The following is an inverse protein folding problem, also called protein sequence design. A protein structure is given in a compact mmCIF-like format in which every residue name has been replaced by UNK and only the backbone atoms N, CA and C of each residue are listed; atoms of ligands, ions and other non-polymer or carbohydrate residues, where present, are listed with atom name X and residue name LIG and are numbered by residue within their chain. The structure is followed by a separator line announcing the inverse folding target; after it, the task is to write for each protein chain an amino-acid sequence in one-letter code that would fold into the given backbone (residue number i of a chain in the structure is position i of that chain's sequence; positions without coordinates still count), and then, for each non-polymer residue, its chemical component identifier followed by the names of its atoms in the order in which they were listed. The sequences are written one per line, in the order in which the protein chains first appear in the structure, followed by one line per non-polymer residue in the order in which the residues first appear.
data_IF_314921120507
#
_entry.id   IF_314921120507
#
_cell.length_a   1.000
_cell.length_b   1.000
_cell.length_c   1.000
_cell.angle_alpha   90.00
_cell.angle_beta   90.00
_cell.angle_gamma   90.00
#
_symmetry.space_group_name_H-M   'P 1'
#
loop_
_entity.id
_entity.type
_entity.pdbx_description
1 polymer ?
#
# COMPACT_ATOMS: atom_id res chain seq x y z
N UNK A 1 -26.47 -51.75 11.18
CA UNK A 1 -24.83 -51.79 11.18
C UNK A 1 -24.62 -49.99 10.66
N UNK A 2 -24.07 -49.13 11.52
CA UNK A 2 -23.79 -47.91 11.25
C UNK A 2 -22.43 -47.23 11.51
N UNK A 3 -22.20 -46.85 10.21
CA UNK A 3 -20.69 -46.60 9.68
C UNK A 3 -20.60 -45.70 10.43
N UNK A 4 -19.86 -45.26 11.30
CA UNK A 4 -18.98 -44.07 12.11
C UNK A 4 -18.40 -42.99 10.65
N UNK A 5 -18.15 -41.79 9.87
CA UNK A 5 -17.28 -41.58 9.15
C UNK A 5 -16.72 -40.46 10.53
N UNK A 6 -15.47 -40.61 10.56
CA UNK A 6 -14.86 -39.99 11.49
C UNK A 6 -13.83 -38.78 10.50
N UNK A 7 -14.65 -37.63 10.26
CA UNK A 7 -14.56 -36.17 9.66
C UNK A 7 -12.69 -36.24 10.57
N UNK A 8 -11.41 -36.58 9.91
CA UNK A 8 -10.33 -35.98 9.54
C UNK A 8 -10.30 -34.87 9.99
N UNK A 9 -10.09 -33.59 10.66
CA UNK A 9 -10.02 -32.00 10.39
C UNK A 9 -8.54 -31.80 9.94
N UNK A 10 -7.97 -32.09 9.36
CA UNK A 10 -6.37 -31.31 9.22
C UNK A 10 -6.11 -30.05 9.04
N UNK A 11 -5.57 -29.70 10.48
CA UNK A 11 -5.77 -28.26 11.12
C UNK A 11 -3.91 -27.79 10.37
N UNK A 12 -4.52 -27.12 9.19
CA UNK A 12 -3.09 -26.62 8.52
C UNK A 12 -2.76 -25.51 9.34
N UNK A 13 -1.68 -25.49 10.39
CA UNK A 13 -1.22 -24.35 11.11
C UNK A 13 -0.31 -23.39 10.07
N UNK A 14 -0.89 -22.24 9.35
CA UNK A 14 -0.38 -21.58 8.79
C UNK A 14 0.80 -21.14 9.34
N UNK A 15 2.08 -21.33 9.28
CA UNK A 15 3.38 -20.88 10.35
C UNK A 15 3.51 -19.14 9.89
N UNK A 16 2.87 -18.30 10.65
CA UNK A 16 3.60 -16.99 10.50
C UNK A 16 5.01 -16.89 10.20
N UNK A 17 5.79 -16.44 8.78
CA UNK A 17 7.17 -16.17 8.96
C UNK A 17 7.55 -15.36 10.25
N UNK A 18 8.68 -15.59 10.79
CA UNK A 18 9.40 -14.83 11.52
C UNK A 18 9.81 -13.57 10.83
N UNK A 19 9.79 -12.42 11.49
CA UNK A 19 10.14 -11.31 11.21
C UNK A 19 12.02 -11.33 11.03
N UNK A 20 12.80 -11.21 9.76
CA UNK A 20 13.88 -10.69 9.74
C UNK A 20 14.86 -9.99 11.17
N UNK A 21 15.91 -9.93 11.32
CA UNK A 21 16.68 -8.86 12.57
C UNK A 21 17.07 -8.32 11.40
N UNK A 22 16.59 -7.58 11.45
CA UNK A 22 16.60 -5.80 10.53
C UNK A 22 16.81 -4.46 11.32
N UNK A 23 17.65 -4.16 10.45
CA UNK A 23 17.92 -2.80 10.91
C UNK A 23 18.68 -1.76 9.59
N UNK A 24 17.97 -0.82 9.50
CA UNK A 24 18.05 0.13 8.11
C UNK A 24 18.50 1.68 8.17
N UNK A 25 18.97 2.17 8.26
CA UNK A 25 19.56 3.51 8.33
C UNK A 25 18.73 4.19 7.17
N UNK A 26 18.07 5.43 7.03
CA UNK A 26 17.13 5.83 5.75
C UNK A 26 18.23 5.87 4.53
N UNK A 27 19.62 6.27 4.67
CA UNK A 27 20.78 6.11 3.51
C UNK A 27 20.78 4.39 2.97
N UNK A 28 20.73 3.64 3.69
CA UNK A 28 20.98 2.07 3.32
C UNK A 28 18.97 1.79 3.01
N UNK A 29 18.20 2.27 3.31
CA UNK A 29 16.77 2.32 2.82
C UNK A 29 16.92 2.99 1.50
N UNK A 30 17.27 3.91 0.97
CA UNK A 30 17.69 4.60 -0.50
C UNK A 30 18.43 3.93 -1.37
N UNK A 31 19.81 3.77 -0.66
CA UNK A 31 20.75 3.07 -1.40
C UNK A 31 20.58 1.79 -2.06
N UNK A 32 19.78 1.04 -1.82
CA UNK A 32 18.70 -0.30 -2.08
C UNK A 32 18.40 -0.02 -3.14
N UNK A 33 18.07 -0.97 -4.53
CA UNK A 33 17.18 -1.01 -5.92
C UNK A 33 15.58 -0.87 -4.88
N UNK A 34 15.37 0.50 -5.60
CA UNK A 34 13.93 0.93 -5.72
C UNK A 34 12.95 -0.39 -6.67
N UNK A 35 12.49 -1.07 -5.96
CA UNK A 35 10.98 -2.39 -6.28
C UNK A 35 10.14 -1.65 -7.48
N UNK A 36 10.75 -0.79 -8.42
CA UNK A 36 9.45 0.51 -9.22
C UNK A 36 8.11 0.30 -8.79
N UNK A 37 7.34 0.49 -9.97
CA UNK A 37 5.94 0.53 -9.55
C UNK A 37 5.53 -0.93 -8.83
N UNK A 38 5.46 -1.54 -8.04
CA UNK A 38 4.83 -2.38 -7.65
C UNK A 38 3.35 -2.72 -7.54
N UNK A 39 2.96 -4.09 -7.00
CA UNK A 39 1.50 -4.25 -6.72
C UNK A 39 0.90 -3.69 -5.17
N UNK A 40 -0.26 -2.81 -5.41
CA UNK A 40 -0.60 -1.98 -4.42
C UNK A 40 -0.17 -0.80 -4.15
N UNK A 41 1.00 -0.20 -5.20
CA UNK A 41 1.60 1.26 -5.28
C UNK A 41 0.25 1.78 -6.58
N UNK A 42 0.33 3.17 -6.79
CA UNK A 42 -0.84 3.92 -7.84
C UNK A 42 -0.63 3.70 -8.81
N UNK A 43 0.50 2.23 -9.41
CA UNK A 43 0.75 2.64 -10.83
C UNK A 43 1.30 3.16 -11.67
N UNK A 44 1.70 4.40 -10.76
CA UNK A 44 2.10 5.89 -11.92
C UNK A 44 3.44 5.74 -11.86
N UNK A 45 3.85 6.40 -13.21
CA UNK A 45 5.05 6.46 -13.25
C UNK A 45 5.82 7.35 -12.22
N UNK A 46 7.17 6.84 -11.96
CA UNK A 46 7.60 7.94 -10.94
C UNK A 46 7.80 7.28 -9.60
N UNK A 47 6.36 6.89 -9.30
CA UNK A 47 6.05 6.35 -7.61
C UNK A 47 6.60 5.28 -8.04
N UNK A 48 7.50 5.03 -6.87
CA UNK A 48 8.13 4.07 -6.31
C UNK A 48 8.13 3.05 -4.89
N UNK A 49 8.03 1.50 -4.92
CA UNK A 49 8.06 0.79 -3.40
C UNK A 49 9.60 0.48 -3.10
N UNK A 50 9.60 0.10 -2.62
CA UNK A 50 10.58 -0.67 -1.16
C UNK A 50 10.00 -1.91 -0.61
N UNK A 51 9.63 -3.01 -0.45
CA UNK A 51 9.61 -3.71 0.24
C UNK A 51 10.50 -4.21 0.93
N UNK A 52 9.93 -4.04 2.49
CA UNK A 52 10.68 -4.15 3.74
C UNK A 52 10.66 -5.56 4.03
N UNK A 53 9.16 -5.90 4.05
CA UNK A 53 8.84 -7.57 4.65
C UNK A 53 7.89 -8.13 3.79
N UNK A 54 7.78 -9.35 3.54
CA UNK A 54 6.68 -9.83 2.99
C UNK A 54 6.58 -9.98 1.76
N UNK A 55 5.42 -10.34 0.80
CA UNK A 55 5.28 -10.41 -0.73
C UNK A 55 3.75 -9.78 -0.79
N UNK A 56 3.76 -8.21 -0.69
CA UNK A 56 2.53 -7.66 -1.24
C UNK A 56 1.58 -8.35 -2.03
N UNK A 57 1.70 -9.36 -2.88
CA UNK A 57 1.17 -10.36 -3.83
C UNK A 57 0.67 -11.66 -3.11
N UNK A 58 0.56 -11.59 -2.12
CA UNK A 58 0.33 -13.14 -1.43
C UNK A 58 -0.39 -13.09 -0.06
N UNK A 59 -0.66 -13.78 0.24
CA UNK A 59 -1.40 -13.51 1.82
C UNK A 59 -0.37 -13.62 2.45
N UNK A 60 -0.41 -12.40 3.67
CA UNK A 60 -0.02 -12.71 4.64
C UNK A 60 0.72 -11.15 4.94
N UNK A 61 1.61 -11.03 6.37
CA UNK A 61 1.72 -9.34 6.46
C UNK A 61 2.71 -9.33 5.42
N UNK A 62 2.82 -7.79 4.74
CA UNK A 62 3.70 -7.07 4.41
C UNK A 62 4.16 -5.75 4.92
N UNK A 63 5.15 -5.32 4.59
CA UNK A 63 6.03 -3.53 5.13
C UNK A 63 6.32 -3.28 3.79
N UNK A 64 5.81 -2.03 3.46
CA UNK A 64 6.57 -1.53 2.22
C UNK A 64 6.93 -0.14 2.61
N UNK A 65 7.77 1.10 1.34
CA UNK A 65 7.79 2.15 1.74
C UNK A 65 7.69 2.50 0.33
N UNK A 66 6.41 3.54 0.31
CA UNK A 66 6.19 4.54 -1.13
C UNK A 66 7.14 5.72 -1.16
N UNK A 67 7.60 5.57 -2.68
CA UNK A 67 8.14 6.82 -2.98
C UNK A 67 7.44 7.55 -3.55
N UNK A 68 7.01 8.84 -3.45
CA UNK A 68 6.06 9.92 -4.42
C UNK A 68 6.70 11.27 -4.77
N UNK A 69 7.10 11.27 -5.86
CA UNK A 69 7.65 12.39 -6.32
C UNK A 69 7.00 13.59 -6.21
N UNK A 70 7.26 14.88 -6.41
CA UNK A 70 6.57 15.96 -5.98
C UNK A 70 5.75 16.14 -7.12
N UNK A 71 4.45 16.77 -7.25
CA UNK A 71 3.80 17.45 -7.92
C UNK A 71 2.83 16.27 -8.67
N UNK A 72 2.71 15.36 -7.80
CA UNK A 72 2.01 13.52 -8.35
C UNK A 72 0.77 13.81 -7.61
N UNK A 73 -0.26 13.47 -8.69
CA UNK A 73 -1.85 13.46 -8.47
C UNK A 73 -2.39 11.90 -8.29
N UNK A 74 -2.64 11.24 -7.15
CA UNK A 74 -3.34 10.03 -7.48
C UNK A 74 -4.71 9.84 -7.13
N UNK A 75 -5.14 9.37 -8.49
CA UNK A 75 -6.75 9.93 -8.38
C UNK A 75 -7.35 9.21 -7.66
N UNK A 76 -8.75 8.80 -7.18
CA UNK A 76 -9.76 8.07 -6.67
C UNK A 76 -9.28 6.29 -6.91
N UNK A 77 -9.18 5.62 -5.94
CA UNK A 77 -8.96 4.27 -5.82
C UNK A 77 -9.12 3.11 -4.87
N UNK A 78 -9.02 2.27 -5.02
CA UNK A 78 -9.09 1.46 -3.40
C UNK A 78 -7.93 0.02 -3.46
N UNK A 79 -7.66 -0.29 -2.64
CA UNK A 79 -7.57 -1.58 -2.52
C UNK A 79 -7.88 -3.05 -1.65
N UNK A 80 -7.66 -4.02 -2.47
CA UNK A 80 -8.50 -5.10 -1.41
C UNK A 80 -8.26 -5.67 -0.14
N UNK A 81 -6.98 -5.23 0.12
CA UNK A 81 -6.99 -5.06 1.24
C UNK A 81 -6.77 -4.01 2.79
N UNK A 82 -7.50 -4.17 3.81
CA UNK A 82 -6.76 -3.21 5.21
C UNK A 82 -5.01 -2.73 4.87
N UNK A 83 -5.24 -1.26 4.72
CA UNK A 83 -3.48 -0.96 5.10
C UNK A 83 -3.55 0.46 6.69
N UNK A 84 -2.74 0.04 6.85
CA UNK A 84 -2.17 1.42 7.96
C UNK A 84 -1.02 2.06 7.55
N UNK A 85 -0.95 3.22 7.47
CA UNK A 85 -0.01 4.04 6.65
C UNK A 85 1.08 5.07 7.69
N UNK A 86 2.00 5.35 7.80
CA UNK A 86 2.56 6.35 8.41
C UNK A 86 3.40 7.37 7.44
N UNK A 87 2.86 8.41 7.47
CA UNK A 87 4.10 9.63 6.67
C UNK A 87 5.41 9.26 7.45
N UNK A 88 6.76 9.62 6.83
CA UNK A 88 7.95 8.96 7.23
C UNK A 88 8.82 10.46 6.60
N UNK A 89 8.22 11.05 5.58
CA UNK A 89 8.81 12.60 5.04
C UNK A 89 8.14 12.63 3.92
N UNK A 90 8.58 14.54 4.53
CA UNK A 90 7.32 15.12 3.12
C UNK A 90 5.73 15.76 3.80
N UNK A 91 5.07 16.34 3.08
CA UNK A 91 3.47 16.49 3.69
C UNK A 91 2.82 15.75 1.99
N UNK A 92 2.23 14.81 2.87
CA UNK A 92 0.96 14.04 2.46
C UNK A 92 -0.22 14.55 2.06
N UNK A 93 -0.87 15.16 1.37
CA UNK A 93 -1.98 15.54 1.19
C UNK A 93 -2.73 13.99 0.86
N UNK A 94 -3.76 14.38 1.49
CA UNK A 94 -4.54 12.50 1.92
C UNK A 94 -6.02 12.76 2.05
N UNK A 95 -7.25 12.49 1.09
CA UNK A 95 -8.75 12.49 1.34
C UNK A 95 -9.51 11.24 0.72
N UNK A 96 -10.80 10.81 1.43
CA UNK A 96 -11.30 9.75 1.17
C UNK A 96 -12.57 10.35 0.22
N UNK A 97 -12.76 9.66 -0.82
CA UNK A 97 -14.01 9.63 -1.64
C UNK A 97 -13.78 8.93 -2.60
N UNK A 98 -14.70 8.89 -3.76
CA UNK A 98 -14.38 8.15 -5.15
C UNK A 98 -14.17 9.24 -6.54
N UNK A 99 -13.87 10.51 -5.96
CA UNK A 99 -13.67 11.54 -6.89
C UNK A 99 -12.45 11.89 -6.11
N UNK A 100 -11.19 12.65 -6.60
CA UNK A 100 -10.16 13.75 -6.55
C UNK A 100 -10.88 15.04 -6.15
N UNK A 101 -10.79 15.62 -4.82
CA UNK A 101 -11.32 16.99 -4.63
C UNK A 101 -10.66 17.44 -3.53
N UNK A 102 -9.83 18.61 -4.19
CA UNK A 102 -8.62 19.42 -3.52
C UNK A 102 -9.21 20.31 -2.25
N UNK A 103 -10.35 20.64 -2.04
CA UNK A 103 -10.86 20.93 -0.96
C UNK A 103 -10.96 19.91 0.58
N UNK A 104 -11.14 18.33 -0.09
CA UNK A 104 -11.13 17.57 0.84
C UNK A 104 -10.48 17.08 0.72
N UNK A 105 -8.67 17.62 0.89
CA UNK A 105 -7.28 16.99 1.01
C UNK A 105 -7.16 17.47 2.61
N UNK A 106 -6.42 16.52 3.66
CA UNK A 106 -6.34 16.79 4.69
C UNK A 106 -4.60 16.66 4.22
N UNK A 107 -3.87 17.77 4.94
CA UNK A 107 -2.60 18.01 5.15
C UNK A 107 -1.90 16.64 6.30
N UNK A 108 -1.22 16.10 5.98
CA UNK A 108 -0.45 15.16 6.74
C UNK A 108 1.27 15.24 6.44
N UNK A 109 1.84 15.79 8.14
CA UNK A 109 2.91 16.28 7.53
C UNK A 109 3.81 14.85 8.20
N UNK A 110 4.99 14.77 8.59
CA UNK A 110 6.01 13.84 9.01
C UNK A 110 5.41 12.98 10.18
N UNK A 111 5.46 11.69 10.56
CA UNK A 111 4.71 11.43 11.63
C UNK A 111 2.91 11.12 12.01
N UNK A 112 2.85 11.54 10.88
CA UNK A 112 0.82 11.51 10.82
C UNK A 112 0.60 10.00 10.22
N UNK A 113 -0.77 9.56 10.85
CA UNK A 113 -1.22 8.41 10.59
C UNK A 113 -1.98 7.94 9.52
N UNK A 114 -2.58 7.43 9.16
CA UNK A 114 -3.93 7.77 7.91
C UNK A 114 -3.83 5.54 7.89
N UNK A 115 -5.72 5.12 7.43
CA UNK A 115 -5.43 4.46 6.90
C UNK A 115 -6.34 4.01 5.70
N UNK A 116 -6.08 3.03 4.90
CA UNK A 116 -6.96 2.64 3.99
C UNK A 116 -7.58 1.79 4.02
N UNK A 117 -8.90 1.58 4.38
CA UNK A 117 -9.70 0.21 4.47
C UNK A 117 -10.04 -0.32 3.31
N UNK A 118 -10.30 -1.97 3.37
CA UNK A 118 -10.17 -2.65 2.09
C UNK A 118 -11.62 -2.32 1.75
N UNK A 119 -11.42 -3.18 0.45
CA UNK A 119 -13.00 -2.99 -0.49
C UNK A 119 -13.25 -1.85 -1.07
N UNK A 120 -14.02 -1.96 -2.53
CA UNK A 120 -14.24 -1.33 -2.95
C UNK A 120 -15.04 0.11 -2.98
N UNK A 121 -15.86 0.14 -1.28
CA UNK A 121 -16.80 1.00 -1.61
C UNK A 121 -16.00 2.16 -0.10
N UNK A 122 -14.57 2.20 -0.43
CA UNK A 122 -13.59 2.75 0.33
C UNK A 122 -12.41 3.47 -0.63
N UNK A 123 -13.20 4.22 -1.28
CA UNK A 123 -11.49 4.78 -2.32
C UNK A 123 -11.14 6.28 -1.38
N UNK A 124 -10.14 6.30 -2.01
CA UNK A 124 -8.89 7.55 -1.68
C UNK A 124 -8.42 7.91 -2.63
N UNK A 125 -7.83 9.46 -2.58
CA UNK A 125 -6.98 9.96 -3.26
C UNK A 125 -6.13 10.93 -2.75
N UNK A 126 -5.03 10.92 -3.11
CA UNK A 126 -3.89 12.04 -2.41
C UNK A 126 -3.28 12.80 -3.18
N UNK A 127 -2.25 13.77 -3.37
CA UNK A 127 -1.55 14.51 -3.67
C UNK A 127 -0.05 14.84 -2.95
N UNK A 128 0.92 15.32 -3.60
CA UNK A 128 2.19 15.76 -3.44
C UNK A 128 2.19 16.71 -3.51
N UNK A 129 2.39 17.83 -3.18
CA UNK A 129 3.23 19.48 -3.44
C UNK A 129 4.75 19.21 -4.14
N UNK A 130 4.87 20.23 -3.52
CA UNK A 130 6.49 20.72 -4.08
C UNK A 130 7.95 19.78 -3.93
N UNK A 131 7.61 19.16 -2.89
CA UNK A 131 8.42 18.09 -1.97
C UNK A 131 8.17 16.62 -2.60
N UNK A 132 8.59 16.08 -2.33
CA UNK A 132 8.69 14.52 -2.65
C UNK A 132 8.43 13.63 -1.30
N UNK A 133 7.46 12.80 -1.28
CA UNK A 133 6.86 11.99 -0.03
C UNK A 133 7.38 10.83 -0.07
N UNK A 134 7.45 10.11 1.28
CA UNK A 134 7.92 9.35 1.40
C UNK A 134 6.65 8.50 2.57
N UNK A 135 6.10 7.26 2.14
CA UNK A 135 5.24 6.83 3.05
C UNK A 135 5.53 4.98 3.71
N UNK A 136 4.78 4.84 4.79
CA UNK A 136 5.19 3.78 5.39
C UNK A 136 3.53 2.85 5.19
N UNK A 137 3.82 1.51 4.57
CA UNK A 137 2.53 1.34 4.62
C UNK A 137 2.46 -0.46 5.18
N UNK A 138 1.67 -0.84 5.93
CA UNK A 138 1.40 -2.02 6.35
C UNK A 138 0.20 -2.58 6.08
N UNK A 139 0.41 -3.96 5.73
CA UNK A 139 -1.14 -4.52 5.24
C UNK A 139 -0.86 -5.73 5.43
N UNK A 140 -2.32 -6.37 4.98
CA UNK A 140 -1.91 -8.10 4.82
C UNK A 140 -2.74 -8.86 3.40
N UNK A 141 -1.82 -9.32 3.05
CA UNK A 141 -2.02 -9.23 1.26
C UNK A 141 -2.85 -10.40 0.97
N UNK A 142 -3.04 -10.89 -0.68
CA UNK A 142 -2.63 -9.84 -1.60
C UNK A 142 -3.50 -8.53 -1.79
N UNK A 143 -2.40 -7.74 -1.68
CA UNK A 143 -3.18 -6.44 -2.36
C UNK A 143 -3.15 -6.24 -4.00
N UNK A 144 -4.22 -5.04 -3.74
CA UNK A 144 -4.34 -4.40 -5.45
C UNK A 144 -4.38 -2.99 -5.23
N UNK A 145 -4.58 -2.27 -6.60
CA UNK A 145 -4.94 -1.11 -6.66
C UNK A 145 -5.86 -1.28 -8.04
N UNK A 146 -7.22 -0.64 -7.52
CA UNK A 146 -8.55 -0.43 -8.58
C UNK A 146 -9.07 1.20 -8.23
N UNK A 147 -8.23 1.46 -9.22
CA UNK A 147 -8.96 3.06 -9.83
C UNK A 147 -10.89 2.70 -9.67
N UNK A 148 -11.25 3.86 -9.22
CA UNK A 148 -12.53 4.19 -8.95
C UNK A 148 -13.01 4.17 -10.73
N UNK A 149 -12.44 5.59 -11.12
CA UNK A 149 -12.54 5.68 -12.87
C UNK A 149 -11.37 4.68 -13.52
N UNK A 150 -11.88 3.71 -14.04
CA UNK A 150 -10.92 3.14 -15.13
C UNK A 150 -10.61 3.94 -15.89
N UNK A 151 -11.00 4.77 -16.32
CA UNK A 151 -9.65 5.88 -17.21
C UNK A 151 -8.99 6.97 -16.12
N UNK A 152 -8.27 6.58 -15.29
CA UNK A 152 -7.66 7.28 -14.34
C UNK A 152 -6.45 6.26 -14.38
N UNK A 153 -6.77 5.01 -14.06
CA UNK A 153 -5.37 3.82 -13.76
C UNK A 153 -4.49 4.22 -15.08
N UNK A 154 -3.12 4.63 -14.54
CA UNK A 154 -2.19 4.26 -16.02
C UNK A 154 -2.04 3.55 -16.38
N UNK A 155 -1.46 3.90 -17.72
CA UNK A 155 -1.25 2.87 -18.96
C UNK A 155 0.39 2.48 -18.66
N UNK A 156 0.44 1.20 -19.34
CA UNK A 156 2.02 0.53 -19.23
C UNK A 156 3.00 2.04 -19.79
N UNK A 157 4.32 2.19 -19.57
CA UNK A 157 5.08 2.82 -20.07
C UNK A 157 5.11 2.00 -21.29
N UNK A 158 4.96 3.05 -22.79
CA UNK A 158 5.40 1.61 -23.67
C UNK A 158 7.16 1.27 -24.45
#
# INVERSE_FOLDING_TARGET
MFKAFILTLAYVALRAESLPQMRMSPSEVRGSALDGSQVGSSGLAGVHTKVLFGDPSKAGFYSILLFVPAHTTIQAHSHHDDRMATVVSGIWSFGYGDHFDANNLKLLPPGSVYSEPGGTAHNHFARTGNDSVVVHICGFGPTDTRYFNPADEPKPAK
#
